data_IF_544234509540
#
_entry.id   IF_544234509540
#
_cell.length_a   1.000
_cell.length_b   1.000
_cell.length_c   1.000
_cell.angle_alpha   90.00
_cell.angle_beta   90.00
_cell.angle_gamma   90.00
#
_symmetry.space_group_name_H-M   'P 1'
#
loop_
_entity.id
_entity.type
_entity.pdbx_description
1 polymer ?
#
# COMPACT_ATOMS: atom_id res chain seq x y z
N UNK A 1 -26.21 28.56 1.64
CA UNK A 1 -26.69 26.56 1.78
C UNK A 1 -26.22 26.41 0.94
N UNK A 2 -24.88 25.90 1.16
CA UNK A 2 -23.86 24.66 0.29
C UNK A 2 -23.29 23.63 1.01
N UNK A 3 -24.37 22.95 1.46
CA UNK A 3 -23.41 21.28 2.29
C UNK A 3 -22.44 20.65 1.50
N UNK A 4 -21.43 20.78 1.07
CA UNK A 4 -20.29 19.93 0.83
C UNK A 4 -20.82 18.59 1.09
N UNK A 5 -21.45 17.60 0.77
CA UNK A 5 -21.82 16.14 0.83
C UNK A 5 -20.90 15.30 1.39
N UNK A 6 -20.81 14.38 1.75
CA UNK A 6 -19.92 13.25 1.62
C UNK A 6 -19.68 12.64 0.22
N UNK A 7 -20.22 12.58 -0.93
CA UNK A 7 -19.81 12.78 -1.99
C UNK A 7 -19.00 13.23 -2.85
N UNK A 8 -18.59 14.42 -2.35
CA UNK A 8 -17.41 14.99 -3.08
C UNK A 8 -16.21 14.43 -2.39
N UNK A 9 -15.87 13.76 -1.17
CA UNK A 9 -14.83 13.30 -0.54
C UNK A 9 -14.70 11.83 -1.30
N UNK A 10 -15.70 10.94 -1.35
CA UNK A 10 -15.66 9.84 -1.94
C UNK A 10 -15.11 10.08 -3.34
N UNK A 11 -15.44 11.22 -4.43
CA UNK A 11 -14.49 11.00 -5.33
C UNK A 11 -12.89 11.40 -5.68
N UNK A 12 -12.51 11.45 -4.19
CA UNK A 12 -10.75 11.41 -4.33
C UNK A 12 -10.00 10.22 -4.96
N UNK A 13 -9.60 10.37 -5.54
CA UNK A 13 -9.14 9.28 -6.52
C UNK A 13 -7.58 8.37 -5.23
N UNK A 14 -7.41 9.29 -4.90
CA UNK A 14 -6.44 8.39 -3.47
C UNK A 14 -7.71 7.58 -2.30
N UNK A 15 -8.57 8.40 -1.94
CA UNK A 15 -9.43 7.79 -1.35
C UNK A 15 -10.19 6.09 -2.02
N UNK A 16 -10.15 6.27 -3.42
CA UNK A 16 -10.86 5.44 -4.50
C UNK A 16 -10.08 4.48 -4.36
N UNK A 17 -8.76 5.02 -4.45
CA UNK A 17 -7.13 3.64 -4.58
C UNK A 17 -7.34 3.04 -3.43
N UNK A 18 -7.71 3.66 -2.06
CA UNK A 18 -7.70 3.05 -0.84
C UNK A 18 -8.80 2.13 -0.67
N UNK A 19 -9.90 2.44 -1.12
CA UNK A 19 -11.02 1.64 -1.08
C UNK A 19 -10.94 0.07 -2.08
N UNK A 20 -9.90 0.52 -2.97
CA UNK A 20 -9.99 -0.50 -4.21
C UNK A 20 -8.82 -1.78 -3.24
N UNK A 21 -7.93 -0.94 -3.01
CA UNK A 21 -6.60 -1.38 -2.26
C UNK A 21 -7.39 -2.78 -0.83
N UNK A 22 -8.41 -1.92 -0.38
CA UNK A 22 -8.75 -3.08 0.72
C UNK A 22 -9.52 -3.72 0.85
N UNK A 23 -10.14 -3.48 -0.41
CA UNK A 23 -11.36 -4.70 -1.03
C UNK A 23 -10.80 -6.16 -1.47
N UNK A 24 -9.19 -5.48 -2.11
CA UNK A 24 -8.38 -6.90 -2.50
C UNK A 24 -7.95 -7.88 -1.76
N UNK A 25 -7.24 -6.80 -0.51
CA UNK A 25 -6.97 -7.38 0.86
C UNK A 25 -8.39 -8.46 1.33
N UNK A 26 -8.94 -7.91 1.27
CA UNK A 26 -10.23 -8.81 1.59
C UNK A 26 -10.57 -10.10 1.45
N UNK A 27 -10.48 -9.88 0.02
CA UNK A 27 -11.10 -11.05 -0.83
C UNK A 27 -9.61 -11.87 -1.13
N UNK A 28 -8.54 -11.47 -0.81
CA UNK A 28 -7.49 -12.48 -0.41
C UNK A 28 -7.43 -13.28 0.83
N UNK A 29 -7.74 -12.50 2.07
CA UNK A 29 -8.10 -13.01 3.44
C UNK A 29 -9.08 -14.50 3.24
N UNK A 30 -10.50 -13.84 2.40
CA UNK A 30 -11.63 -14.61 2.52
C UNK A 30 -11.38 -15.97 1.79
N UNK A 31 -10.10 -15.76 0.47
CA UNK A 31 -9.88 -16.90 -0.28
C UNK A 31 -8.60 -17.69 -0.05
N UNK A 32 -8.26 -17.30 1.78
CA UNK A 32 -7.26 -18.06 2.18
C UNK A 32 -7.59 -19.24 3.13
N UNK A 33 -7.40 -20.23 3.14
CA UNK A 33 -7.66 -21.55 3.98
C UNK A 33 -7.05 -21.32 5.42
N UNK A 34 -6.40 -20.38 5.84
CA UNK A 34 -5.70 -19.54 7.18
C UNK A 34 -5.28 -18.44 6.58
N UNK A 35 -5.36 -18.16 7.99
CA UNK A 35 -4.95 -16.68 8.35
C UNK A 35 -3.72 -15.87 7.48
N UNK A 36 -4.08 -14.95 6.78
CA UNK A 36 -2.31 -14.26 5.87
C UNK A 36 -1.33 -14.17 6.93
N UNK A 37 -0.11 -14.15 6.72
CA UNK A 37 1.11 -13.98 7.43
C UNK A 37 1.36 -12.84 6.89
N UNK A 38 1.90 -11.91 7.44
CA UNK A 38 2.47 -10.77 6.97
C UNK A 38 3.20 -9.94 5.78
N UNK A 39 4.11 -10.93 5.34
CA UNK A 39 4.86 -10.90 3.93
C UNK A 39 3.71 -11.07 2.94
N UNK A 40 2.21 -12.11 3.30
CA UNK A 40 1.47 -12.21 2.43
C UNK A 40 0.47 -10.73 2.41
N UNK A 41 0.28 -10.23 3.00
CA UNK A 41 -0.11 -8.85 3.46
C UNK A 41 0.33 -7.54 2.71
N UNK A 42 1.65 -7.95 2.62
CA UNK A 42 2.81 -6.76 2.51
C UNK A 42 2.56 -6.98 0.71
N UNK A 43 2.69 -8.62 0.07
CA UNK A 43 2.45 -8.55 -1.06
C UNK A 43 1.14 -8.11 -1.65
N UNK A 44 -0.18 -8.61 -1.12
CA UNK A 44 -1.45 -7.61 -1.50
C UNK A 44 -1.90 -6.35 -1.30
N UNK A 45 -0.86 -5.88 -0.31
CA UNK A 45 -0.62 -4.62 -0.26
C UNK A 45 0.23 -3.84 -1.67
N UNK A 46 0.40 -4.06 -2.22
CA UNK A 46 1.71 -3.85 -3.11
C UNK A 46 3.36 -3.50 -2.72
N UNK A 47 3.53 -3.53 -1.28
CA UNK A 47 4.17 -3.30 -0.48
C UNK A 47 5.42 -4.06 -1.05
N UNK A 48 6.11 -4.14 -1.84
CA UNK A 48 7.94 -4.44 -2.22
C UNK A 48 8.45 -4.42 -0.85
N UNK A 49 9.44 -5.41 -0.01
CA UNK A 49 10.64 -5.42 0.70
C UNK A 49 11.59 -4.19 -0.46
N UNK A 50 11.51 -3.24 0.20
CA UNK A 50 12.53 -2.10 -0.38
C UNK A 50 14.64 -2.98 0.04
N UNK A 51 15.09 -3.64 -1.07
CA UNK A 51 15.97 -3.62 -0.53
C UNK A 51 16.88 -3.03 0.97
N UNK A 52 17.25 -3.13 1.78
CA UNK A 52 17.90 -2.44 2.88
C UNK A 52 19.25 -1.64 2.28
N UNK A 53 19.26 -0.37 2.29
CA UNK A 53 20.34 0.20 1.36
C UNK A 53 21.20 0.03 2.61
N UNK A 54 22.52 -0.59 2.73
CA UNK A 54 23.52 -0.69 3.51
C UNK A 54 24.37 0.67 3.70
N UNK A 55 24.14 0.63 5.52
CA UNK A 55 24.88 1.97 5.89
C UNK A 55 26.15 2.26 5.06
N UNK A 56 26.31 3.13 4.23
CA UNK A 56 27.94 3.21 3.59
C UNK A 56 27.30 3.51 1.79
N UNK A 57 26.71 3.14 1.00
CA UNK A 57 26.89 3.24 -0.13
C UNK A 57 26.54 4.74 -1.04
N UNK A 58 26.91 5.69 -0.19
CA UNK A 58 27.05 7.06 -0.37
C UNK A 58 28.34 7.86 -0.91
N UNK A 59 29.12 7.25 -0.15
CA UNK A 59 30.79 7.86 0.26
C UNK A 59 31.72 7.55 -1.03
N UNK A 60 31.28 6.59 -1.80
CA UNK A 60 32.12 5.81 -2.73
C UNK A 60 31.98 6.16 -4.36
N UNK A 61 30.37 7.36 -4.24
CA UNK A 61 30.88 7.75 -5.79
C UNK A 61 31.06 9.11 -5.83
N UNK A 62 31.17 9.89 -4.87
CA UNK A 62 32.10 11.11 -4.69
C UNK A 62 33.20 10.96 -4.76
N UNK A 63 34.29 10.21 -4.83
CA UNK A 63 35.84 9.84 -4.61
C UNK A 63 36.24 9.28 -6.08
N UNK A 64 35.29 9.11 -7.10
CA UNK A 64 36.24 9.01 -8.68
C UNK A 64 36.09 9.86 -10.28
#
# INVERSE_FOLDING_TARGET
MTSTGPEEELNDAALLEEIDLLADLVVAAGSADRPLTDPEVDLALGLHPQPVRPPGAEDVAAAS
#
